data_IF_746164780246
#
_entry.id   IF_746164780246
#
_cell.length_a   1.000
_cell.length_b   1.000
_cell.length_c   1.000
_cell.angle_alpha   90.00
_cell.angle_beta   90.00
_cell.angle_gamma   90.00
#
_symmetry.space_group_name_H-M   'P 1'
#
loop_
_entity.id
_entity.type
_entity.pdbx_description
1 polymer ?
#
# COMPACT_ATOMS: atom_id res chain seq x y z
N UNK A 1 -10.22 -23.13 -0.04
CA UNK A 1 -9.32 -21.43 -0.86
C UNK A 1 -8.49 -21.24 0.02
N UNK A 2 -7.73 -20.91 -0.23
CA UNK A 2 -6.62 -20.40 0.19
C UNK A 2 -7.21 -19.21 1.67
N UNK A 3 -6.57 -18.51 2.39
CA UNK A 3 -7.56 -17.22 3.25
C UNK A 3 -5.84 -16.48 2.37
N UNK A 4 -7.21 -14.95 2.10
CA UNK A 4 -6.20 -13.93 1.76
C UNK A 4 -5.40 -13.77 3.16
N UNK A 5 -3.98 -13.27 2.86
CA UNK A 5 -3.07 -12.36 4.20
C UNK A 5 -2.92 -11.54 3.31
N UNK A 6 -2.04 -10.29 4.60
CA UNK A 6 -1.67 -9.69 4.03
C UNK A 6 -0.41 -9.53 4.19
N UNK A 7 0.37 -10.61 3.13
CA UNK A 7 1.60 -11.25 3.03
C UNK A 7 2.78 -9.96 2.05
N UNK A 8 4.07 -10.42 1.82
CA UNK A 8 4.68 -9.19 1.48
C UNK A 8 4.41 -8.36 0.31
N UNK A 9 4.22 -9.03 -0.54
CA UNK A 9 3.40 -8.60 -2.04
C UNK A 9 2.61 -7.82 -1.52
N UNK A 10 1.20 -8.02 -0.76
CA UNK A 10 0.21 -7.22 -0.87
C UNK A 10 0.73 -6.22 -0.07
N UNK A 11 1.45 -6.03 1.24
CA UNK A 11 1.74 -5.04 2.03
C UNK A 11 2.76 -4.33 1.07
N UNK A 12 4.08 -4.38 0.32
CA UNK A 12 4.49 -3.97 -0.79
C UNK A 12 3.88 -2.96 -1.82
N UNK A 13 2.75 -3.80 -1.99
CA UNK A 13 2.00 -3.17 -3.20
C UNK A 13 1.00 -1.98 -2.26
N UNK A 14 0.41 -1.91 -1.63
CA UNK A 14 -0.17 -0.93 -0.60
C UNK A 14 0.92 0.14 0.08
N UNK A 15 1.74 -0.13 -0.09
CA UNK A 15 3.08 1.03 0.16
C UNK A 15 3.67 1.58 -1.29
N UNK A 16 3.55 0.83 -2.31
CA UNK A 16 4.03 1.82 -3.47
C UNK A 16 2.19 2.50 -3.73
N UNK A 17 1.25 2.05 -3.76
CA UNK A 17 0.09 2.69 -4.51
C UNK A 17 0.11 4.18 -3.05
N UNK A 18 0.23 3.81 -2.20
CA UNK A 18 0.27 4.90 -1.19
C UNK A 18 1.56 6.05 -1.40
N UNK A 19 2.49 5.81 -1.48
CA UNK A 19 3.70 6.60 -1.70
C UNK A 19 3.94 6.98 -3.37
N UNK A 20 3.68 6.07 -4.13
CA UNK A 20 3.79 6.89 -5.25
C UNK A 20 2.90 7.29 -6.05
N UNK A 21 1.57 6.73 -5.75
CA UNK A 21 0.41 7.72 -6.06
C UNK A 21 0.53 7.68 -7.47
N UNK A 22 0.92 6.80 -8.49
CA UNK A 22 1.01 7.13 -9.40
C UNK A 22 1.71 8.50 -10.28
N UNK A 23 2.18 8.89 -9.13
CA UNK A 23 3.72 10.07 -9.80
C UNK A 23 4.77 9.83 -10.91
N UNK A 24 5.04 10.26 -11.82
CA UNK A 24 6.44 9.70 -12.03
C UNK A 24 7.84 10.73 -11.20
N UNK A 25 8.47 10.33 -10.99
CA UNK A 25 9.41 8.70 -11.71
C UNK A 25 9.43 8.00 -11.08
N UNK A 26 9.76 6.47 -11.88
CA UNK A 26 9.75 5.29 -11.58
C UNK A 26 10.18 4.72 -9.69
N UNK A 27 9.47 3.87 -9.14
CA UNK A 27 9.79 3.42 -8.14
C UNK A 27 11.48 3.59 -7.73
N UNK A 28 11.79 3.73 -6.90
CA UNK A 28 12.83 3.84 -5.59
C UNK A 28 13.51 2.55 -6.37
N UNK A 29 15.32 2.87 -6.46
CA UNK A 29 15.93 1.02 -6.80
C UNK A 29 15.64 0.24 -5.55
N UNK A 30 15.20 0.81 -4.52
CA UNK A 30 15.70 -0.04 -3.00
C UNK A 30 13.68 -0.92 -3.43
N UNK A 31 12.68 0.12 -3.63
CA UNK A 31 11.50 -0.87 -3.88
C UNK A 31 11.63 -1.44 -5.22
N UNK A 32 12.27 -1.24 -6.06
CA UNK A 32 12.43 -2.46 -7.11
C UNK A 32 12.83 -3.51 -6.70
N UNK A 33 13.66 -3.49 -6.00
CA UNK A 33 15.23 -4.86 -5.31
C UNK A 33 14.13 -5.72 -4.52
N UNK A 34 13.47 -4.50 -3.57
CA UNK A 34 12.22 -5.42 -2.36
C UNK A 34 11.26 -6.11 -3.38
N UNK A 35 10.54 -5.66 -4.48
CA UNK A 35 9.99 -6.24 -5.01
C UNK A 35 9.96 -7.52 -5.96
N UNK A 36 11.40 -7.13 -6.86
CA UNK A 36 12.07 -8.42 -7.25
C UNK A 36 11.86 -10.13 -6.58
N UNK A 37 12.67 -9.59 -4.76
CA UNK A 37 12.52 -10.01 -3.94
C UNK A 37 11.63 -10.97 -3.35
N UNK A 38 10.25 -10.14 -3.37
CA UNK A 38 9.22 -10.96 -3.20
C UNK A 38 8.35 -11.77 -4.59
N UNK A 39 9.31 -11.72 -5.94
CA UNK A 39 8.93 -12.36 -7.34
C UNK A 39 7.96 -11.23 -7.57
N UNK A 40 8.08 -10.30 -7.96
CA UNK A 40 7.20 -9.80 -8.33
C UNK A 40 7.82 -9.17 -9.77
N UNK A 41 7.19 -8.95 -10.64
CA UNK A 41 7.37 -7.98 -12.30
C UNK A 41 7.41 -6.84 -12.01
N UNK A 42 7.74 -6.38 -13.18
CA UNK A 42 7.85 -4.90 -13.50
C UNK A 42 6.83 -4.64 -13.91
N UNK A 43 5.78 -5.08 -14.43
CA UNK A 43 4.28 -4.73 -14.70
C UNK A 43 2.97 -5.05 -13.66
N UNK A 44 3.90 -5.82 -12.36
CA UNK A 44 3.18 -5.62 -11.33
C UNK A 44 3.24 -4.54 -10.24
N UNK A 45 4.63 -4.14 -10.52
CA UNK A 45 5.11 -3.22 -9.23
C UNK A 45 4.12 -1.49 -10.14
N UNK A 46 4.45 -1.29 -11.21
CA UNK A 46 3.75 -0.46 -12.27
C UNK A 46 2.32 -0.19 -12.13
N UNK A 47 1.80 -1.49 -12.05
CA UNK A 47 0.33 -1.47 -11.85
C UNK A 47 0.06 -1.10 -9.78
N UNK A 48 0.72 -1.54 -9.49
CA UNK A 48 0.72 -1.18 -7.43
C UNK A 48 1.15 0.29 -7.37
N UNK A 49 1.83 0.69 -7.51
CA UNK A 49 1.80 2.49 -7.71
C UNK A 49 0.55 3.13 -8.75
N UNK A 50 0.07 2.90 -9.54
CA UNK A 50 -0.86 3.37 -9.89
C UNK A 50 -2.38 2.52 -8.76
N UNK A 51 -2.04 1.96 -7.91
CA UNK A 51 -3.38 1.94 -7.17
C UNK A 51 -4.38 0.79 -7.58
N UNK A 52 -3.70 0.06 -8.76
CA UNK A 52 -4.15 -1.35 -9.63
C UNK A 52 -3.13 -2.84 -9.05
N UNK A 53 -4.17 -3.61 -9.57
CA UNK A 53 -3.37 -4.89 -9.31
C UNK A 53 -4.11 -6.31 -10.52
N UNK A 54 -3.10 -6.69 -11.08
CA UNK A 54 -3.98 -8.21 -11.91
C UNK A 54 -4.92 -8.86 -10.91
N UNK A 55 -4.73 -8.94 -9.75
CA UNK A 55 -5.36 -10.46 -9.00
C UNK A 55 -6.69 -9.22 -8.10
N UNK A 56 -7.68 -9.84 -8.48
CA UNK A 56 -9.17 -8.91 -7.85
C UNK A 56 -9.30 -9.00 -6.26
N UNK A 57 -8.62 -9.69 -5.31
CA UNK A 57 -8.40 -9.45 -4.06
C UNK A 57 -7.55 -8.19 -3.92
N UNK A 58 -6.16 -8.72 -4.15
CA UNK A 58 -4.96 -7.62 -4.22
C UNK A 58 -5.71 -6.19 -4.49
N UNK A 59 -6.45 -5.81 -6.20
CA UNK A 59 -7.27 -4.26 -6.23
C UNK A 59 -8.15 -4.14 -5.39
N UNK A 60 -8.74 -5.24 -4.63
CA UNK A 60 -9.15 -4.72 -3.19
C UNK A 60 -9.02 -3.90 -2.53
N UNK A 61 -8.10 -4.81 -1.75
CA UNK A 61 -7.04 -4.65 -0.68
C UNK A 61 -6.42 -2.94 -1.22
N UNK A 62 -6.10 -2.40 -2.06
CA UNK A 62 -5.85 -1.35 -2.27
C UNK A 62 -6.62 -0.38 -2.76
N UNK A 63 -7.78 -1.15 -3.31
CA UNK A 63 -9.12 0.19 -2.88
C UNK A 63 -9.31 0.63 -1.65
N UNK A 64 -9.12 -0.23 -0.65
CA UNK A 64 -9.14 -0.35 0.48
C UNK A 64 -8.35 0.61 1.33
N UNK A 65 -6.95 0.06 1.10
CA UNK A 65 -6.18 1.21 1.35
C UNK A 65 -6.08 2.25 1.42
N UNK A 66 -5.99 2.77 -0.15
CA UNK A 66 -6.30 4.43 -0.36
C UNK A 66 -7.26 4.94 0.08
N UNK A 67 -8.72 4.65 0.58
CA UNK A 67 -9.40 5.25 1.05
C UNK A 67 -9.55 5.20 2.61
N UNK A 68 -9.13 4.53 3.36
CA UNK A 68 -8.10 4.89 4.06
C UNK A 68 -7.59 6.06 4.84
N UNK A 69 -6.63 5.70 3.80
CA UNK A 69 -5.51 6.89 3.94
C UNK A 69 -5.69 8.13 3.22
N UNK A 70 -6.94 8.32 2.77
CA UNK A 70 -7.55 9.18 2.57
C UNK A 70 -8.30 10.56 3.62
N UNK A 71 -8.30 11.82 3.51
CA UNK A 71 -8.37 12.53 4.49
C UNK A 71 -9.97 12.41 4.98
N UNK A 72 -10.91 12.58 3.42
CA UNK A 72 -11.76 12.78 3.15
C UNK A 72 -13.34 11.54 4.22
N UNK A 73 -12.69 10.11 4.50
CA UNK A 73 -13.18 8.73 4.73
C UNK A 73 -14.59 8.49 4.15
N UNK A 74 -14.83 8.93 3.29
CA UNK A 74 -16.53 9.01 2.89
C UNK A 74 -16.71 7.29 2.40
N UNK A 75 -15.63 6.66 1.94
CA UNK A 75 -15.78 5.50 0.84
C UNK A 75 -15.37 4.09 1.60
N UNK A 76 -14.68 4.91 3.15
CA UNK A 76 -14.06 3.53 3.48
C UNK A 76 -15.22 2.30 3.89
N UNK A 77 -16.41 2.61 4.52
CA UNK A 77 -17.39 2.12 4.93
C UNK A 77 -17.52 1.17 3.68
N UNK A 78 -17.88 1.48 2.31
CA UNK A 78 -18.04 0.82 1.29
C UNK A 78 -17.04 -0.11 0.49
N UNK A 79 -15.68 0.31 0.65
CA UNK A 79 -14.57 -0.37 0.07
C UNK A 79 -14.34 -1.32 1.40
N UNK A 80 -14.55 -0.95 2.21
CA UNK A 80 -14.29 -2.37 3.68
C UNK A 80 -15.44 -3.56 3.19
N UNK A 81 -16.72 -3.21 3.34
CA UNK A 81 -17.67 -4.05 2.84
C UNK A 81 -17.63 -4.95 1.32
N UNK A 82 -16.56 -4.18 0.38
CA UNK A 82 -16.44 -4.98 -0.91
C UNK A 82 -15.14 -5.51 -0.84
N UNK A 83 -14.25 -5.32 0.01
CA UNK A 83 -13.53 -5.99 0.23
C UNK A 83 -13.37 -7.37 0.90
N UNK A 84 -14.61 -7.78 1.99
CA UNK A 84 -15.02 -8.14 2.56
C UNK A 84 -15.75 -9.44 1.60
N UNK A 85 -16.78 -9.04 1.04
CA UNK A 85 -17.42 -9.60 -0.30
C UNK A 85 -16.80 -9.98 -1.50
N UNK A 86 -15.44 -9.45 -1.14
CA UNK A 86 -14.02 -10.10 -2.37
C UNK A 86 -13.48 -11.25 -1.89
N UNK A 87 -13.99 -12.16 -0.08
CA UNK A 87 -13.37 -13.00 0.24
C UNK A 87 -12.29 -12.26 1.25
N UNK A 88 -11.77 -10.96 1.59
CA UNK A 88 -10.92 -10.42 2.36
C UNK A 88 -11.45 -10.78 3.87
N UNK A 89 -10.76 -11.25 5.06
CA UNK A 89 -11.29 -11.48 6.13
C UNK A 89 -11.41 -10.12 6.49
N UNK A 90 -12.12 -10.01 7.94
CA UNK A 90 -12.50 -8.24 8.61
C UNK A 90 -11.46 -8.15 9.12
N UNK A 91 -10.36 -9.14 9.50
CA UNK A 91 -9.44 -9.08 10.85
C UNK A 91 -8.73 -8.53 9.24
N UNK A 92 -7.95 -8.69 8.40
CA UNK A 92 -7.15 -7.50 7.26
C UNK A 92 -7.73 -7.00 7.03
N UNK A 93 -8.74 -6.90 6.74
CA UNK A 93 -9.36 -5.28 6.21
C UNK A 93 -8.74 -4.42 7.19
N UNK A 94 -8.91 -4.77 8.35
CA UNK A 94 -8.73 -3.44 10.00
C UNK A 94 -6.93 -3.29 9.72
N UNK A 95 -6.47 -4.78 9.43
CA UNK A 95 -4.56 -4.55 9.26
C UNK A 95 -4.43 -3.81 7.81
N UNK A 96 -4.65 -3.72 7.00
CA UNK A 96 -4.64 -3.35 5.66
C UNK A 96 -5.03 -1.50 6.02
N UNK A 97 -6.19 -1.09 7.17
CA UNK A 97 -6.21 0.10 7.26
C UNK A 97 -5.00 1.02 8.39
N UNK A 98 -5.13 0.15 8.72
CA UNK A 98 -3.76 0.16 9.72
C UNK A 98 -2.96 0.57 9.22
N UNK A 99 -2.24 0.16 8.39
CA UNK A 99 -0.83 0.01 7.72
C UNK A 99 -1.21 1.43 6.99
N UNK A 100 -2.56 1.46 6.08
CA UNK A 100 -2.41 2.94 5.42
C UNK A 100 -2.71 4.02 5.96
N UNK A 101 -2.93 4.05 7.18
CA UNK A 101 -3.06 4.97 8.32
C UNK A 101 -1.59 5.27 8.65
N UNK A 102 -1.07 4.53 8.80
CA UNK A 102 0.82 4.74 9.71
C UNK A 102 1.38 5.03 8.62
N UNK A 103 1.72 4.85 7.12
CA UNK A 103 1.76 4.60 5.80
C UNK A 103 1.33 6.53 5.34
N UNK A 104 0.49 6.72 5.45
CA UNK A 104 -0.02 8.11 5.50
C UNK A 104 0.43 9.36 6.48
N UNK A 105 0.82 8.82 7.72
CA UNK A 105 1.42 9.32 8.77
C UNK A 105 2.53 9.82 8.76
N UNK A 106 3.23 9.00 7.72
CA UNK A 106 4.72 8.90 7.52
C UNK A 106 4.87 10.27 6.28
N UNK A 107 4.18 9.85 5.11
CA UNK A 107 4.28 10.51 4.02
C UNK A 107 3.84 12.14 4.49
N UNK A 108 2.89 11.87 5.49
CA UNK A 108 2.25 13.74 5.99
C UNK A 108 3.55 14.54 6.45
N UNK A 109 4.54 13.59 7.27
CA UNK A 109 5.88 14.15 8.25
C UNK A 109 6.28 14.70 7.02
N UNK A 110 6.88 16.08 7.14
CA UNK A 110 8.03 16.67 6.41
C UNK A 110 9.06 16.42 6.85
N UNK A 111 10.17 15.76 5.53
CA UNK A 111 11.55 15.38 6.29
C UNK A 111 12.49 15.69 7.38
N UNK A 112 11.86 14.89 8.55
CA UNK A 112 12.90 15.25 10.01
C UNK A 112 14.60 14.54 9.14
N UNK A 113 14.82 15.51 8.34
CA UNK A 113 16.34 15.42 8.27
C UNK A 113 17.12 14.59 9.94
N UNK A 114 18.16 13.54 9.02
CA UNK A 114 18.84 12.85 10.40
C UNK A 114 19.72 13.91 10.39
N UNK A 115 19.67 14.47 12.23
CA UNK A 115 20.69 15.18 13.05
C UNK A 115 22.16 14.07 13.15
N UNK A 116 22.67 15.03 11.90
CA UNK A 116 24.23 14.85 11.78
C UNK A 116 24.91 15.76 12.61
N UNK A 117 24.91 15.09 13.86
CA UNK A 117 25.97 15.25 14.62
C UNK A 117 27.20 15.87 14.18
N UNK A 118 27.36 17.25 13.81
CA UNK A 118 29.12 18.23 14.14
C UNK A 118 29.93 17.67 14.83
N UNK A 119 30.55 17.02 15.58
CA UNK A 119 31.45 16.76 15.72
C UNK A 119 32.47 17.73 15.70
N UNK A 120 33.20 18.86 16.50
CA UNK A 120 33.90 19.40 15.97
C UNK A 120 34.59 20.26 17.70
#
# INVERSE_FOLDING_TARGET
MSSFTLDGRVRLSIVLALVDNGRDPPASPGREAEARGLGMCGAEVDAARRGRSFDVRTSRALALALEAASRDGGRLHEERARAVWSGIPAEVCREIESLAEEVAGYVAAPDAEPAVARDG
#
